data_IF_688328805721
#
_entry.id   IF_688328805721
#
_cell.length_a   1.000
_cell.length_b   1.000
_cell.length_c   1.000
_cell.angle_alpha   90.00
_cell.angle_beta   90.00
_cell.angle_gamma   90.00
#
_symmetry.space_group_name_H-M   'P 1'
#
loop_
_entity.id
_entity.type
_entity.pdbx_description
1 polymer ?
#
# COMPACT_ATOMS: atom_id res chain seq x y z
N UNK A 1 7.04 0.84 -21.66
CA UNK A 1 7.13 0.91 -20.27
C UNK A 1 6.77 0.15 -19.04
N UNK A 2 7.58 0.11 -17.88
CA UNK A 2 7.33 -0.84 -16.94
C UNK A 2 6.07 -0.65 -16.21
N UNK A 3 5.51 -1.17 -16.14
CA UNK A 3 4.18 -1.09 -14.76
C UNK A 3 5.24 -1.38 -13.37
N UNK A 4 4.74 -0.72 -13.10
CA UNK A 4 5.35 -0.85 -11.43
C UNK A 4 3.96 -1.22 -10.53
N UNK A 5 3.03 -1.06 -10.51
CA UNK A 5 1.90 -1.40 -9.92
C UNK A 5 0.45 -0.86 -10.76
N UNK A 6 -0.29 -2.46 -10.59
CA UNK A 6 -1.47 -2.43 -11.21
C UNK A 6 -2.67 -2.85 -10.18
N UNK A 7 -3.53 -2.07 -10.32
CA UNK A 7 -4.60 -2.50 -9.30
C UNK A 7 -5.56 -2.31 -9.94
N UNK A 8 -7.10 -3.20 -9.94
CA UNK A 8 -8.07 -3.60 -10.58
C UNK A 8 -8.69 -4.22 -9.57
N UNK A 9 -10.53 -3.71 -9.66
CA UNK A 9 -11.26 -4.64 -8.91
C UNK A 9 -11.36 -3.80 -7.49
N UNK A 10 -10.75 -2.81 -7.04
CA UNK A 10 -10.47 -2.79 -5.90
C UNK A 10 -11.79 -1.98 -5.02
N UNK A 11 -12.20 -2.50 -3.93
CA UNK A 11 -13.67 -2.30 -3.12
C UNK A 11 -13.52 -2.23 -2.01
N UNK A 12 -13.67 -1.18 -0.80
CA UNK A 12 -13.97 -1.31 0.58
C UNK A 12 -14.87 -0.76 0.66
N UNK A 13 -15.48 -1.33 2.07
CA UNK A 13 -16.43 -0.76 2.77
C UNK A 13 -16.49 -0.68 4.05
N UNK A 14 -17.09 0.17 4.98
CA UNK A 14 -17.02 0.65 6.18
C UNK A 14 -18.30 0.73 6.74
N UNK A 15 -18.78 -0.31 7.89
CA UNK A 15 -19.90 0.14 8.64
C UNK A 15 -21.41 0.45 7.32
N UNK A 16 -21.31 -0.63 6.18
CA UNK A 16 -22.24 -0.79 5.57
C UNK A 16 -21.79 0.41 4.05
N UNK A 17 -20.98 1.28 4.57
CA UNK A 17 -20.60 2.25 3.78
C UNK A 17 -19.63 1.97 2.81
N UNK A 18 -20.02 2.29 1.27
CA UNK A 18 -18.71 2.03 0.34
C UNK A 18 -17.63 3.40 0.32
N UNK A 19 -16.72 2.87 0.69
CA UNK A 19 -15.65 4.08 0.39
C UNK A 19 -14.77 3.67 -0.93
N UNK A 20 -14.39 2.82 -1.80
CA UNK A 20 -14.02 2.70 -2.63
C UNK A 20 -14.97 1.27 -3.75
N UNK A 21 -15.45 1.88 -4.80
CA UNK A 21 -15.93 1.34 -5.46
C UNK A 21 -15.31 1.21 -7.34
N UNK A 22 -15.08 -0.55 -6.98
CA UNK A 22 -14.52 -1.10 -8.30
C UNK A 22 -13.21 0.12 -8.96
N UNK A 23 -12.30 0.76 -7.87
CA UNK A 23 -10.95 1.44 -8.58
C UNK A 23 -10.39 0.57 -9.54
N UNK A 24 -10.03 0.81 -10.10
CA UNK A 24 -8.58 0.32 -11.20
C UNK A 24 -7.46 1.50 -11.57
N UNK A 25 -6.28 1.36 -11.34
CA UNK A 25 -5.10 1.83 -11.18
C UNK A 25 -3.42 1.56 -11.57
N UNK A 26 -3.19 1.75 -12.74
CA UNK A 26 -1.88 1.46 -12.87
C UNK A 26 -0.86 2.70 -12.88
N UNK A 27 0.37 2.25 -12.54
CA UNK A 27 1.49 2.93 -12.09
C UNK A 27 2.76 2.78 -12.91
N UNK A 28 3.34 3.28 -13.56
CA UNK A 28 4.10 3.01 -14.73
C UNK A 28 5.74 3.18 -14.02
N UNK A 29 6.73 3.21 -14.16
CA UNK A 29 7.53 2.83 -13.65
C UNK A 29 8.16 5.05 -13.88
N UNK A 30 8.98 5.23 -12.82
CA UNK A 30 9.42 6.57 -12.73
C UNK A 30 7.95 7.60 -13.28
N UNK A 31 6.83 7.28 -12.75
CA UNK A 31 5.41 8.12 -12.75
C UNK A 31 5.29 8.42 -11.40
N UNK A 32 4.65 10.35 -10.74
CA UNK A 32 4.12 10.18 -10.51
C UNK A 32 3.16 10.63 -10.37
N UNK A 33 1.83 10.23 -9.25
CA UNK A 33 0.50 9.90 -9.36
C UNK A 33 -0.16 10.66 -8.39
N UNK A 34 -1.10 11.80 -8.38
CA UNK A 34 -1.72 12.38 -7.41
C UNK A 34 -2.72 11.31 -7.13
N UNK A 35 -3.44 11.58 -6.03
CA UNK A 35 -4.89 10.71 -5.43
C UNK A 35 -5.51 12.17 -4.96
N UNK A 36 -6.81 12.83 -5.56
CA UNK A 36 -6.70 13.82 -5.15
C UNK A 36 -8.79 13.75 -4.91
N UNK A 37 -9.36 14.49 -3.67
CA UNK A 37 -10.80 14.31 -3.38
C UNK A 37 -10.74 14.80 -1.80
N UNK A 38 -12.06 15.26 -1.93
CA UNK A 38 -12.20 15.72 -0.70
C UNK A 38 -11.90 14.57 0.85
N UNK A 39 -11.90 15.30 1.74
CA UNK A 39 -12.03 14.63 3.05
C UNK A 39 -13.24 13.36 3.01
N UNK A 40 -12.51 12.38 3.52
CA UNK A 40 -13.16 11.21 3.90
C UNK A 40 -13.40 10.63 2.39
N UNK A 41 -13.28 10.74 1.24
CA UNK A 41 -13.48 10.45 0.50
C UNK A 41 -12.78 8.86 -0.26
N UNK A 42 -12.21 8.24 0.93
CA UNK A 42 -10.97 7.12 0.42
C UNK A 42 -9.81 7.08 -0.16
N UNK A 43 -9.00 8.33 0.01
CA UNK A 43 -7.98 9.07 -0.22
C UNK A 43 -6.78 7.78 0.48
N UNK A 44 -6.91 8.30 2.37
CA UNK A 44 -6.47 7.40 2.77
C UNK A 44 -6.62 5.67 2.90
N UNK A 45 -7.55 5.16 2.66
CA UNK A 45 -7.65 3.66 2.14
C UNK A 45 -7.43 3.02 1.23
N UNK A 46 -7.92 3.66 0.02
CA UNK A 46 -6.73 2.98 -0.91
C UNK A 46 -5.10 3.24 -0.63
N UNK A 47 -4.12 4.35 -0.44
CA UNK A 47 -3.52 4.14 -0.43
C UNK A 47 -3.04 3.13 0.29
N UNK A 48 -3.52 2.74 1.67
CA UNK A 48 -3.55 1.62 2.49
C UNK A 48 -3.51 0.21 1.97
N UNK A 49 -4.32 -0.23 1.22
CA UNK A 49 -4.42 -1.15 0.14
C UNK A 49 -3.25 -1.47 -1.06
N UNK A 50 -3.15 0.00 -1.40
CA UNK A 50 -1.94 -0.01 -2.35
C UNK A 50 -0.41 -0.40 -1.32
N UNK A 51 -0.43 0.31 -0.41
CA UNK A 51 0.79 0.09 -0.11
C UNK A 51 0.88 -1.68 0.76
N UNK A 52 -0.30 -2.49 0.68
CA UNK A 52 -0.52 -3.99 0.96
C UNK A 52 -0.77 -3.27 2.70
N UNK A 53 -0.84 -2.33 3.46
CA UNK A 53 -1.25 -2.52 4.78
C UNK A 53 -2.53 -2.91 5.02
N UNK A 54 -3.93 -2.87 4.43
CA UNK A 54 -4.80 -3.16 4.05
C UNK A 54 -5.23 -4.09 2.92
N UNK A 55 -6.33 -4.99 3.25
CA UNK A 55 -7.20 -5.25 1.72
C UNK A 55 -8.39 -5.17 1.44
N UNK A 56 -8.81 -5.03 -0.13
CA UNK A 56 -9.65 -4.78 -0.22
C UNK A 56 -10.38 -5.70 -0.07
N UNK A 57 -12.03 -5.52 0.37
CA UNK A 57 -13.11 -6.28 0.65
C UNK A 57 -13.14 -7.67 -0.15
N UNK A 58 -13.24 -7.68 -1.61
CA UNK A 58 -13.47 -8.37 -2.72
C UNK A 58 -12.22 -8.99 -3.28
N UNK A 59 -11.20 -9.41 -2.47
CA UNK A 59 -9.66 -9.73 -2.60
C UNK A 59 -9.52 -11.16 -3.57
N UNK A 60 -10.82 -11.40 -3.94
CA UNK A 60 -11.50 -12.93 -4.51
C UNK A 60 -11.44 -12.14 -6.24
N UNK A 61 -12.12 -10.98 -6.30
CA UNK A 61 -12.72 -10.74 -7.55
C UNK A 61 -11.38 -9.54 -8.03
N UNK A 62 -10.64 -9.49 -6.98
CA UNK A 62 -9.36 -7.76 -7.30
C UNK A 62 -8.39 -8.73 -7.80
N UNK A 63 -7.61 -7.62 -8.02
CA UNK A 63 -5.73 -7.81 -8.28
C UNK A 63 -5.20 -7.01 -7.65
N UNK A 64 -3.92 -7.12 -6.95
CA UNK A 64 -3.05 -6.04 -6.96
C UNK A 64 -1.64 -6.61 -7.24
N UNK A 65 -1.57 -5.77 -8.26
CA UNK A 65 0.41 -6.72 -8.77
C UNK A 65 1.48 -5.53 -8.69
N UNK A 66 2.25 -5.74 -7.44
CA UNK A 66 3.74 -4.75 -7.66
C UNK A 66 4.80 -5.78 -7.78
N UNK A 67 5.42 -4.66 -8.92
CA UNK A 67 6.54 -5.31 -9.75
C UNK A 67 6.64 -6.64 -9.70
N UNK A 68 5.29 -7.03 -10.59
CA UNK A 68 4.76 -8.56 -10.84
C UNK A 68 4.82 -9.11 -10.36
N UNK A 69 4.59 -8.77 -8.91
CA UNK A 69 4.21 -9.65 -7.66
C UNK A 69 2.89 -9.66 -7.27
N UNK A 70 2.04 -10.76 -7.18
CA UNK A 70 0.97 -10.81 -7.04
C UNK A 70 0.68 -10.80 -5.53
N UNK A 71 0.31 -9.56 -4.84
CA UNK A 71 -0.33 -9.51 -3.55
C UNK A 71 -0.54 -10.31 -2.81
N UNK A 72 -2.03 -10.45 -3.49
CA UNK A 72 -3.28 -10.98 -2.84
C UNK A 72 -2.81 -13.00 -2.72
N UNK A 73 -1.87 -13.01 -3.48
CA UNK A 73 -1.68 -14.40 -3.25
C UNK A 73 -0.15 -14.74 -2.36
N UNK A 74 0.41 -13.62 -1.65
CA UNK A 74 1.34 -14.06 -1.27
C UNK A 74 0.62 -14.43 0.80
N UNK A 75 2.06 -15.06 1.55
CA UNK A 75 1.47 -15.19 2.88
C UNK A 75 2.01 -13.92 3.23
N UNK A 76 1.84 -13.74 4.77
CA UNK A 76 2.17 -12.83 5.73
C UNK A 76 3.79 -13.04 5.89
N UNK A 77 4.45 -13.34 5.70
CA UNK A 77 5.95 -13.30 5.68
C UNK A 77 6.74 -12.83 4.35
N UNK A 78 6.03 -13.28 3.24
CA UNK A 78 6.66 -12.91 1.86
C UNK A 78 6.34 -12.15 1.66
N UNK A 79 4.88 -11.15 2.46
CA UNK A 79 3.93 -9.61 2.12
C UNK A 79 4.99 -8.46 2.91
N UNK A 80 5.48 -9.26 3.94
CA UNK A 80 6.20 -8.32 4.43
C UNK A 80 7.40 -8.30 4.24
N UNK A 81 8.21 -9.01 3.79
CA UNK A 81 9.80 -8.73 2.87
C UNK A 81 8.98 -8.01 1.93
N UNK A 82 8.20 -7.87 1.06
CA UNK A 82 7.81 -7.08 -0.17
C UNK A 82 7.34 -5.63 0.02
N UNK A 83 7.23 -5.58 0.84
CA UNK A 83 6.81 -4.20 2.04
C UNK A 83 8.43 -3.51 2.29
N UNK A 84 9.31 -4.29 2.80
CA UNK A 84 10.30 -4.02 3.59
C UNK A 84 11.10 -3.51 2.41
N UNK A 85 11.18 -4.40 1.00
CA UNK A 85 12.08 -3.82 -0.06
C UNK A 85 11.50 -3.41 -0.72
N UNK A 86 10.52 -3.02 -1.50
CA UNK A 86 9.69 -1.98 -2.04
C UNK A 86 8.88 -1.57 -2.34
N UNK A 87 8.37 -1.04 -0.99
CA UNK A 87 7.19 0.12 -0.52
C UNK A 87 8.04 1.05 0.08
N UNK A 88 8.36 2.52 0.30
CA UNK A 88 8.26 3.19 0.87
C UNK A 88 7.18 4.05 1.64
N UNK A 89 6.78 4.30 3.23
CA UNK A 89 5.21 4.92 2.90
C UNK A 89 5.77 6.12 4.12
N UNK A 90 4.97 6.93 3.69
CA UNK A 90 5.07 8.20 4.44
C UNK A 90 3.84 8.66 5.08
N UNK A 91 3.24 8.50 6.15
CA UNK A 91 2.01 9.02 7.26
C UNK A 91 1.79 10.18 7.38
N UNK A 92 0.38 10.40 7.42
CA UNK A 92 -0.10 11.59 7.20
C UNK A 92 0.22 12.26 8.38
N UNK A 93 0.19 11.83 9.62
CA UNK A 93 0.57 11.75 11.07
C UNK A 93 2.00 11.36 11.23
N UNK A 94 2.93 11.56 12.08
CA UNK A 94 4.25 10.69 12.51
C UNK A 94 3.85 9.77 13.61
N UNK A 95 4.98 8.71 12.65
CA UNK A 95 4.51 7.51 13.17
C UNK A 95 6.13 6.69 13.36
N UNK A 96 6.69 7.97 14.22
CA UNK A 96 7.92 7.71 15.03
C UNK A 96 8.32 6.68 16.04
N UNK A 97 9.10 6.21 16.18
CA UNK A 97 8.99 5.21 17.69
C UNK A 97 10.03 6.48 18.68
N UNK A 98 9.24 6.66 19.50
CA UNK A 98 9.58 7.98 20.59
C UNK A 98 10.73 7.92 21.32
N UNK A 99 11.47 6.36 21.62
CA UNK A 99 12.19 5.76 22.43
C UNK A 99 13.42 5.83 21.36
N UNK A 100 13.19 5.72 20.18
CA UNK A 100 14.08 6.11 18.96
C UNK A 100 14.97 7.24 18.52
N UNK A 101 16.18 7.26 18.20
CA UNK A 101 16.29 8.94 17.84
C UNK A 101 16.20 8.52 16.30
N UNK A 102 15.84 9.97 15.74
CA UNK A 102 15.60 10.13 14.45
C UNK A 102 16.42 9.56 12.99
N UNK A 103 17.99 9.05 13.63
CA UNK A 103 18.50 7.97 12.39
C UNK A 103 17.83 6.64 12.87
N UNK A 104 18.26 6.24 13.97
CA UNK A 104 17.41 4.96 14.55
C UNK A 104 16.11 4.83 13.31
N UNK A 105 15.11 5.60 13.51
CA UNK A 105 13.89 5.85 12.57
C UNK A 105 13.99 5.37 11.18
N UNK A 106 15.02 6.07 10.99
CA UNK A 106 14.98 5.86 9.48
C UNK A 106 15.45 4.39 9.00
N UNK A 107 16.37 4.03 9.83
CA UNK A 107 16.98 2.73 9.61
C UNK A 107 16.52 1.60 10.02
N UNK A 108 15.55 1.78 10.90
CA UNK A 108 14.58 0.45 10.97
C UNK A 108 14.49 -0.48 10.20
N UNK A 109 14.14 -0.18 9.06
CA UNK A 109 13.31 -0.63 8.14
C UNK A 109 15.00 -1.27 7.58
N UNK A 110 15.67 -0.81 7.58
CA UNK A 110 17.34 -1.73 6.64
C UNK A 110 17.45 -2.82 7.57
N UNK A 111 17.75 -2.75 9.20
CA UNK A 111 17.81 -3.43 10.09
C UNK A 111 17.04 -4.92 10.00
N UNK A 112 15.32 -4.63 10.02
CA UNK A 112 14.60 -5.64 9.62
C UNK A 112 15.11 -6.27 8.15
N UNK A 113 15.29 -5.72 7.73
CA UNK A 113 15.25 -6.29 6.21
C UNK A 113 16.96 -7.10 5.85
N UNK A 114 17.79 -6.78 6.76
CA UNK A 114 19.29 -7.00 6.96
C UNK A 114 18.94 -8.78 7.61
N UNK A 115 17.40 -9.24 7.81
CA UNK A 115 18.03 -10.59 8.46
C UNK A 115 17.39 -11.25 6.97
#
# INVERSE_FOLDING_TARGET
>A
MEILLSAKGISKSFQGKKVLDDINIEIMKSEVVAITGSSGAGKTTLLNILSTLDKPDNSDNSSLFICNHDVFSLNNSDLSKLRNEMIGFVFQFHELIPELTVLENICLPGWIKKD
#
